data_IF_425570465965
#
_entry.id   IF_425570465965
#
_cell.length_a   1.000
_cell.length_b   1.000
_cell.length_c   1.000
_cell.angle_alpha   90.00
_cell.angle_beta   90.00
_cell.angle_gamma   90.00
#
_symmetry.space_group_name_H-M   'P 1'
#
loop_
_entity.id
_entity.type
_entity.pdbx_description
1 polymer ?
#
# COMPACT_ATOMS: atom_id res chain seq x y z
N UNK A 1 6.34 23.38 1.64
CA UNK A 1 6.95 24.52 3.12
C UNK A 1 6.89 23.40 4.24
N UNK A 2 6.10 22.65 4.81
CA UNK A 2 6.28 21.60 5.84
C UNK A 2 7.81 20.63 5.65
N UNK A 3 8.33 19.80 4.58
CA UNK A 3 9.26 19.82 4.51
C UNK A 3 10.32 20.46 4.78
N UNK A 4 10.32 21.62 3.96
CA UNK A 4 11.74 22.77 4.30
C UNK A 4 11.79 23.02 5.78
N UNK A 5 10.89 23.29 6.55
CA UNK A 5 10.68 23.47 7.99
C UNK A 5 11.37 22.38 9.05
N UNK A 6 10.99 21.38 8.34
CA UNK A 6 11.67 20.01 9.02
C UNK A 6 13.07 19.38 9.15
N UNK A 7 13.24 19.81 7.68
CA UNK A 7 14.52 19.24 7.35
C UNK A 7 15.60 20.22 8.15
N UNK A 8 14.97 22.02 8.11
CA UNK A 8 15.81 23.02 8.91
C UNK A 8 16.25 23.00 10.38
N UNK A 9 14.79 22.54 11.06
CA UNK A 9 14.77 21.78 12.40
C UNK A 9 15.21 20.48 12.96
N UNK A 10 15.13 19.49 11.72
CA UNK A 10 15.95 18.22 12.42
C UNK A 10 17.56 18.52 11.66
N UNK A 11 18.16 19.50 11.18
CA UNK A 11 19.58 20.08 10.95
C UNK A 11 19.67 20.70 11.57
N UNK A 12 19.39 21.30 12.39
CA UNK A 12 19.69 21.95 13.70
C UNK A 12 19.76 21.25 14.70
N UNK A 13 19.20 20.32 15.34
CA UNK A 13 19.12 18.98 16.36
C UNK A 13 19.69 18.45 15.67
N UNK A 14 20.44 17.61 14.71
CA UNK A 14 21.43 16.97 14.67
C UNK A 14 22.58 17.97 14.35
N UNK A 15 22.83 19.25 14.38
CA UNK A 15 23.96 20.04 14.68
C UNK A 15 24.26 20.11 16.17
N UNK A 16 23.25 19.84 17.17
CA UNK A 16 23.52 20.58 18.27
C UNK A 16 23.82 18.95 19.09
N UNK A 17 23.29 17.76 18.51
CA UNK A 17 24.30 16.58 18.74
C UNK A 17 25.18 16.49 18.48
N UNK A 18 25.87 16.63 17.14
CA UNK A 18 27.22 16.61 17.13
C UNK A 18 28.20 17.81 18.11
N UNK A 19 27.70 18.82 18.37
CA UNK A 19 28.53 19.89 19.62
C UNK A 19 28.66 19.15 20.49
N UNK A 20 27.61 18.61 21.16
CA UNK A 20 27.34 17.79 22.28
C UNK A 20 28.32 16.76 22.55
N UNK A 21 28.89 16.04 21.38
CA UNK A 21 29.72 14.73 21.08
C UNK A 21 29.07 13.97 20.90
N UNK A 22 27.98 13.64 20.94
CA UNK A 22 26.67 12.42 20.88
C UNK A 22 26.89 12.12 19.11
N UNK A 23 27.08 10.52 19.28
CA UNK A 23 27.18 10.06 18.18
C UNK A 23 26.37 10.29 17.47
N UNK A 24 26.17 10.87 16.20
CA UNK A 24 24.89 10.93 15.55
C UNK A 24 24.73 9.62 14.63
N UNK A 25 23.60 9.22 14.80
CA UNK A 25 22.87 7.65 14.25
C UNK A 25 23.07 7.81 12.54
N UNK A 26 23.94 7.42 12.02
CA UNK A 26 24.19 7.51 10.89
C UNK A 26 23.01 6.05 9.95
N UNK A 27 22.38 6.53 9.15
CA UNK A 27 21.82 5.99 8.41
C UNK A 27 21.91 4.69 8.37
N UNK A 28 22.97 4.27 8.08
CA UNK A 28 23.70 3.08 8.65
C UNK A 28 23.23 2.22 9.78
N UNK A 29 23.42 2.95 10.55
CA UNK A 29 23.54 2.69 12.18
C UNK A 29 21.81 2.72 12.46
N UNK A 30 20.96 3.53 12.03
CA UNK A 30 19.79 3.08 11.90
C UNK A 30 18.97 2.30 11.08
N UNK A 31 19.88 1.66 9.65
CA UNK A 31 19.10 0.50 9.05
C UNK A 31 19.66 -0.82 10.25
N UNK A 32 20.94 -1.09 10.74
CA UNK A 32 21.24 -1.84 11.62
C UNK A 32 20.33 -1.69 12.73
N UNK A 33 20.30 -1.07 13.08
CA UNK A 33 19.00 -0.83 14.23
C UNK A 33 17.69 -1.13 13.67
N UNK A 34 17.32 -0.85 12.94
CA UNK A 34 16.02 -1.43 12.49
C UNK A 34 15.99 -2.86 12.16
N UNK A 35 17.42 -3.05 11.65
CA UNK A 35 17.55 -5.26 11.45
C UNK A 35 17.79 -5.69 12.94
N UNK A 36 18.21 -5.21 14.26
CA UNK A 36 18.45 -5.74 15.00
C UNK A 36 17.15 -5.83 15.78
N UNK A 37 16.25 -4.32 15.78
CA UNK A 37 15.32 -4.97 16.94
C UNK A 37 13.93 -4.50 15.78
N UNK A 38 13.92 -4.23 14.83
CA UNK A 38 12.84 -4.08 13.47
C UNK A 38 12.50 -5.71 13.25
N UNK A 39 13.39 -6.46 13.22
CA UNK A 39 13.10 -7.55 12.28
C UNK A 39 12.19 -8.28 12.22
N UNK A 40 11.42 -8.56 14.02
CA UNK A 40 9.59 -8.99 13.61
C UNK A 40 8.82 -7.86 12.59
N UNK A 41 8.93 -6.99 12.41
CA UNK A 41 8.18 -5.88 11.47
C UNK A 41 8.51 -6.27 10.22
N UNK A 42 9.85 -6.37 10.28
CA UNK A 42 10.13 -6.49 8.88
C UNK A 42 9.71 -8.35 8.45
N UNK A 43 9.71 -9.15 8.78
CA UNK A 43 9.22 -10.18 8.75
C UNK A 43 7.76 -10.02 8.26
N UNK A 44 7.15 -9.76 9.12
CA UNK A 44 5.67 -9.42 9.28
C UNK A 44 5.37 -8.82 8.30
N UNK A 45 5.98 -7.34 7.81
CA UNK A 45 5.49 -6.64 6.57
C UNK A 45 4.68 -6.93 5.37
N UNK A 46 5.38 -7.83 4.76
CA UNK A 46 5.48 -8.24 3.24
C UNK A 46 3.58 -9.14 3.94
N UNK A 47 3.50 -10.07 4.82
CA UNK A 47 2.14 -10.34 4.76
C UNK A 47 0.83 -9.60 5.28
N UNK A 48 1.77 -8.29 6.22
CA UNK A 48 0.59 -6.94 6.27
C UNK A 48 0.02 -6.75 5.22
N UNK A 49 1.02 -6.14 4.07
CA UNK A 49 0.67 -5.68 2.80
C UNK A 49 -0.49 -6.55 2.05
N UNK A 50 -0.19 -7.99 1.87
CA UNK A 50 -0.76 -9.16 1.20
C UNK A 50 -2.19 -9.23 1.88
N UNK A 51 -2.06 -9.17 3.48
CA UNK A 51 -3.70 -8.68 4.30
C UNK A 51 -4.57 -7.55 3.91
N UNK A 52 -3.91 -6.34 3.84
CA UNK A 52 -4.33 -5.10 3.20
C UNK A 52 -4.86 -5.56 1.81
N UNK A 53 -4.78 -6.06 0.61
CA UNK A 53 -4.74 -6.27 -0.60
C UNK A 53 -5.61 -7.28 -0.66
N UNK A 54 -5.99 -8.02 -0.17
CA UNK A 54 -6.42 -9.61 -0.19
C UNK A 54 -7.74 -9.77 1.16
N UNK A 55 -8.04 -8.48 2.06
CA UNK A 55 -9.12 -8.58 3.14
C UNK A 55 -9.31 -7.01 2.96
N UNK A 56 -8.92 -6.12 3.66
CA UNK A 56 -9.05 -4.59 3.86
C UNK A 56 -9.78 -3.62 2.39
N UNK A 57 -9.07 -4.13 1.50
CA UNK A 57 -9.38 -3.60 0.23
C UNK A 57 -10.77 -3.93 -0.84
N UNK A 58 -10.48 -5.58 -0.80
CA UNK A 58 -11.96 -6.07 -1.19
C UNK A 58 -13.30 -5.91 -0.57
N UNK A 59 -12.99 -5.26 1.11
CA UNK A 59 -13.95 -4.89 1.94
C UNK A 59 -14.37 -3.77 1.78
N UNK A 60 -13.79 -2.94 1.74
CA UNK A 60 -13.23 -1.39 0.98
C UNK A 60 -14.32 -0.71 0.00
N UNK A 61 -13.68 -1.61 -1.34
CA UNK A 61 -14.39 -1.87 -2.22
C UNK A 61 -15.84 -2.18 -2.18
N UNK A 62 -16.11 -3.42 -1.94
CA UNK A 62 -17.42 -3.64 -1.53
C UNK A 62 -18.66 -2.99 -0.58
N UNK A 63 -18.09 -2.03 0.01
CA UNK A 63 -18.91 -1.06 1.10
C UNK A 63 -18.96 -0.10 -0.06
N UNK A 64 -18.00 0.71 -0.91
CA UNK A 64 -18.00 1.63 -1.53
C UNK A 64 -19.50 1.28 -2.51
N UNK A 65 -19.24 -0.08 -3.18
CA UNK A 65 -20.36 -0.25 -4.19
C UNK A 65 -21.62 -0.32 -3.87
N UNK A 66 -22.05 -0.34 -2.44
CA UNK A 66 -22.95 -0.75 -2.06
C UNK A 66 -23.39 0.80 -1.91
N UNK A 67 -22.97 1.86 -1.80
CA UNK A 67 -22.94 3.37 -2.13
C UNK A 67 -23.03 4.06 -3.37
N UNK A 68 -22.42 3.50 -4.47
CA UNK A 68 -22.68 3.60 -5.76
C UNK A 68 -23.64 2.94 -6.28
N UNK A 69 -24.36 3.24 -7.65
CA UNK A 69 -25.24 2.79 -8.42
C UNK A 69 -24.83 2.03 -9.44
N UNK A 70 -24.40 0.75 -9.06
CA UNK A 70 -23.48 -0.34 -9.76
C UNK A 70 -24.57 -1.60 -10.01
N UNK A 71 -25.12 -1.35 -10.73
CA UNK A 71 -26.23 -2.28 -11.20
C UNK A 71 -25.98 -3.37 -12.16
N UNK A 72 -26.07 -4.49 -11.62
CA UNK A 72 -25.62 -5.63 -12.86
C UNK A 72 -26.38 -5.59 -14.24
N UNK A 73 -27.46 -4.81 -14.19
CA UNK A 73 -28.51 -4.14 -15.16
C UNK A 73 -27.93 -3.69 -16.47
N UNK A 74 -26.52 -3.33 -16.23
CA UNK A 74 -25.30 -2.62 -17.45
C UNK A 74 -24.67 -3.14 -18.06
N UNK A 75 -24.98 -4.28 -17.60
CA UNK A 75 -23.71 -5.48 -18.42
C UNK A 75 -24.35 -5.41 -20.50
N UNK A 76 -23.55 -4.97 -20.92
CA UNK A 76 -24.23 -5.46 -22.26
C UNK A 76 -24.77 -7.07 -22.64
N UNK A 77 -26.08 -7.39 -22.87
CA UNK A 77 -26.60 -8.56 -23.03
C UNK A 77 -25.66 -9.43 -23.14
N UNK A 78 -25.06 -10.51 -22.60
CA UNK A 78 -24.27 -11.56 -23.27
C UNK A 78 -24.88 -12.13 -24.68
N UNK A 79 -24.24 -11.19 -25.62
CA UNK A 79 -24.24 -11.61 -26.91
C UNK A 79 -23.64 -13.25 -26.57
N UNK A 80 -24.51 -14.27 -26.36
CA UNK A 80 -23.97 -15.46 -26.67
C UNK A 80 -23.43 -15.41 -27.88
N UNK A 81 -22.00 -15.91 -27.88
CA UNK A 81 -21.19 -15.76 -29.31
C UNK A 81 -22.29 -16.71 -30.32
N UNK A 82 -23.00 -16.23 -30.87
CA UNK A 82 -23.92 -17.37 -32.12
C UNK A 82 -23.19 -17.68 -32.97
N UNK A 83 -22.39 -19.13 -32.66
CA UNK A 83 -21.83 -20.01 -33.65
C UNK A 83 -22.71 -20.30 -34.24
N UNK A 84 -23.17 -20.04 -35.82
CA UNK A 84 -23.95 -20.63 -36.67
C UNK A 84 -23.29 -22.07 -36.93
N UNK A 85 -23.43 -23.10 -36.17
CA UNK A 85 -23.30 -24.23 -36.95
C UNK A 85 -24.10 -25.17 -36.29
N UNK A 86 -25.06 -24.67 -35.59
CA UNK A 86 -26.29 -25.84 -34.89
C UNK A 86 -27.45 -25.61 -35.67
N UNK A 87 -27.47 -24.43 -36.47
CA UNK A 87 -28.77 -24.31 -36.94
C UNK A 87 -28.95 -24.56 -38.35
N UNK A 88 -28.25 -25.88 -38.86
CA UNK A 88 -28.23 -26.31 -40.11
C UNK A 88 -28.37 -27.64 -40.03
N UNK A 89 -28.76 -28.32 -38.65
CA UNK A 89 -29.07 -29.60 -38.47
C UNK A 89 -30.07 -30.40 -38.04
N UNK A 90 -31.53 -29.42 -38.13
CA UNK A 90 -32.85 -29.97 -38.78
C UNK A 90 -33.82 -28.91 -39.13
#
# INVERSE_FOLDING_TARGET
>A
MLVYFLSLRDAWVNGKKRDEGVALNSVRKQYQMLLKDGFPYLMITPGFILLVFVVIFPILFGFAIAFTNYNLYHTPPAKLVDWGGIKELY
#
